data_IF_038964107733
#
_entry.id   IF_038964107733
#
_cell.length_a   1.000
_cell.length_b   1.000
_cell.length_c   1.000
_cell.angle_alpha   90.00
_cell.angle_beta   90.00
_cell.angle_gamma   90.00
#
_symmetry.space_group_name_H-M   'P 1'
#
loop_
_entity.id
_entity.type
_entity.pdbx_description
1 polymer ?
#
# COMPACT_ATOMS: atom_id res chain seq x y z
N UNK A 1 -55.74 -42.47 50.57
CA UNK A 1 -54.50 -42.13 51.26
C UNK A 1 -53.77 -42.63 49.51
N UNK A 2 -52.99 -41.23 48.99
CA UNK A 2 -51.47 -41.86 48.44
C UNK A 2 -52.62 -42.39 46.82
N UNK A 3 -52.42 -41.32 46.10
CA UNK A 3 -52.10 -40.76 44.92
C UNK A 3 -51.21 -41.53 43.68
N UNK A 4 -51.52 -41.83 42.38
CA UNK A 4 -50.92 -42.34 41.24
C UNK A 4 -49.95 -41.07 40.98
N UNK A 5 -48.82 -41.47 40.73
CA UNK A 5 -47.91 -40.58 40.16
C UNK A 5 -47.71 -40.68 38.77
N UNK A 6 -48.18 -39.04 37.86
CA UNK A 6 -48.07 -40.02 36.88
C UNK A 6 -46.98 -39.38 36.29
N UNK A 7 -45.91 -40.17 35.08
CA UNK A 7 -45.48 -39.87 34.39
C UNK A 7 -44.85 -38.01 33.79
N UNK A 8 -44.00 -37.61 34.28
CA UNK A 8 -43.45 -36.20 32.99
C UNK A 8 -42.09 -36.64 33.07
N UNK A 9 -42.00 -37.29 32.01
CA UNK A 9 -40.14 -37.33 31.33
C UNK A 9 -40.82 -36.17 30.55
N UNK A 10 -39.37 -35.11 31.16
CA UNK A 10 -38.91 -34.15 30.81
C UNK A 10 -38.00 -34.52 29.22
N UNK A 11 -38.48 -34.50 28.71
CA UNK A 11 -37.97 -34.03 27.06
C UNK A 11 -37.26 -32.91 26.99
N UNK A 12 -35.59 -33.40 27.34
CA UNK A 12 -34.99 -32.15 26.99
C UNK A 12 -34.86 -31.75 25.06
N UNK A 13 -35.38 -30.82 25.28
CA UNK A 13 -35.68 -30.18 23.68
C UNK A 13 -34.32 -29.96 23.18
N UNK A 14 -33.69 -31.15 22.34
CA UNK A 14 -32.31 -31.00 21.69
C UNK A 14 -32.60 -29.63 20.47
N UNK A 15 -32.39 -28.45 20.88
CA UNK A 15 -32.06 -27.56 20.09
C UNK A 15 -31.99 -27.77 18.51
N UNK A 16 -33.18 -28.36 17.86
CA UNK A 16 -33.47 -28.32 16.70
C UNK A 16 -32.28 -28.05 15.82
N UNK A 17 -31.42 -29.22 15.75
CA UNK A 17 -30.38 -28.84 14.80
C UNK A 17 -30.24 -28.20 13.58
N UNK A 18 -31.61 -28.38 13.23
CA UNK A 18 -31.62 -28.20 11.41
C UNK A 18 -32.02 -26.71 11.60
N UNK A 19 -32.33 -25.68 12.52
CA UNK A 19 -32.11 -24.69 13.24
C UNK A 19 -30.97 -23.36 12.91
N UNK A 20 -29.55 -24.09 13.62
CA UNK A 20 -28.55 -24.15 13.75
C UNK A 20 -27.42 -24.24 11.94
N UNK A 21 -28.09 -25.39 11.74
CA UNK A 21 -27.81 -25.65 10.58
C UNK A 21 -28.01 -24.36 9.13
N UNK A 22 -29.58 -24.23 9.26
CA UNK A 22 -30.11 -23.04 8.85
C UNK A 22 -29.44 -21.89 8.56
N UNK A 23 -29.36 -21.52 9.92
CA UNK A 23 -28.44 -19.94 10.68
C UNK A 23 -27.19 -19.94 9.76
N UNK A 24 -26.30 -20.84 10.12
CA UNK A 24 -24.89 -21.20 9.88
C UNK A 24 -25.09 -21.36 8.01
N UNK A 25 -25.90 -21.51 7.49
CA UNK A 25 -25.81 -21.48 5.75
C UNK A 25 -26.53 -19.71 5.24
N UNK A 26 -27.31 -20.00 5.77
CA UNK A 26 -27.57 -18.35 5.65
C UNK A 26 -26.04 -17.26 5.87
N UNK A 27 -25.04 -17.44 7.08
CA UNK A 27 -24.43 -16.31 6.81
C UNK A 27 -23.66 -17.21 6.14
N UNK A 28 -23.43 -18.37 5.61
CA UNK A 28 -22.31 -18.99 4.38
C UNK A 28 -22.57 -17.72 3.19
N UNK A 29 -23.74 -18.32 2.87
CA UNK A 29 -24.44 -17.20 1.61
C UNK A 29 -24.51 -15.71 2.24
N UNK A 30 -24.44 -15.39 2.55
CA UNK A 30 -24.77 -14.05 3.17
C UNK A 30 -23.24 -13.28 2.91
N UNK A 31 -22.61 -13.88 3.69
CA UNK A 31 -20.91 -13.99 3.52
C UNK A 31 -20.52 -13.97 2.11
N UNK A 32 -20.73 -15.09 1.47
CA UNK A 32 -20.25 -15.29 -0.21
C UNK A 32 -20.76 -14.01 -1.29
N UNK A 33 -22.23 -13.88 -1.21
CA UNK A 33 -23.21 -12.92 -1.47
C UNK A 33 -21.93 -11.22 -1.41
N UNK A 34 -21.79 -10.94 0.09
CA UNK A 34 -20.90 -10.02 -0.07
C UNK A 34 -19.73 -9.78 -0.78
N UNK A 35 -19.12 -11.10 -0.36
CA UNK A 35 -17.69 -10.75 -0.91
C UNK A 35 -17.62 -10.85 -2.42
N UNK A 36 -18.58 -11.62 -3.24
CA UNK A 36 -18.97 -12.06 -4.64
C UNK A 36 -18.84 -10.61 -5.29
N UNK A 37 -20.29 -9.95 -4.10
CA UNK A 37 -20.23 -8.32 -4.73
C UNK A 37 -19.20 -7.71 -4.46
N UNK A 38 -18.37 -7.50 -3.74
CA UNK A 38 -17.74 -6.24 -3.37
C UNK A 38 -16.08 -6.84 -3.93
N UNK A 39 -15.70 -7.82 -4.49
CA UNK A 39 -14.41 -8.46 -4.70
C UNK A 39 -14.36 -9.55 -6.35
N UNK A 40 -16.14 -9.63 -7.22
CA UNK A 40 -16.09 -9.64 -8.21
C UNK A 40 -17.26 -8.53 -8.97
N UNK A 41 -17.70 -7.88 -8.30
CA UNK A 41 -19.05 -7.70 -9.17
C UNK A 41 -19.20 -5.83 -8.50
N UNK A 42 -18.43 -5.15 -9.97
CA UNK A 42 -18.44 -3.75 -10.30
C UNK A 42 -16.84 -2.70 -10.73
N UNK A 43 -16.19 -2.99 -10.79
CA UNK A 43 -15.21 -2.46 -11.05
C UNK A 43 -14.17 -2.89 -11.55
N UNK A 44 -13.77 -3.10 -12.81
CA UNK A 44 -12.97 -3.49 -13.64
C UNK A 44 -11.93 -2.93 -13.28
N UNK A 45 -10.23 -3.52 -12.71
CA UNK A 45 -9.54 -2.61 -12.91
C UNK A 45 -8.33 -2.35 -14.34
N UNK A 46 -7.99 -1.13 -14.42
CA UNK A 46 -7.88 -0.36 -15.88
C UNK A 46 -6.94 -1.33 -16.29
N UNK A 47 -5.84 -2.14 -15.60
CA UNK A 47 -4.99 -2.62 -15.81
C UNK A 47 -4.16 -3.72 -14.78
N UNK A 48 -3.75 -4.82 -15.04
CA UNK A 48 -3.28 -5.69 -14.12
C UNK A 48 -1.19 -5.90 -14.30
N UNK A 49 -0.87 -5.47 -13.26
CA UNK A 49 0.52 -5.36 -13.52
C UNK A 49 1.14 -4.46 -14.03
N UNK A 50 1.04 -3.19 -13.49
CA UNK A 50 1.46 -1.81 -14.42
C UNK A 50 2.73 -1.66 -14.48
N UNK A 51 3.89 -2.01 -13.09
CA UNK A 51 5.00 -1.81 -13.14
C UNK A 51 6.16 -2.65 -14.13
N UNK A 52 5.22 -4.09 -14.02
CA UNK A 52 6.04 -4.90 -15.22
C UNK A 52 6.00 -3.65 -16.69
N UNK A 53 4.81 -3.22 -17.15
CA UNK A 53 4.89 -2.75 -18.34
C UNK A 53 5.70 -1.63 -18.30
N UNK A 54 5.67 -0.64 -17.41
CA UNK A 54 6.26 0.41 -17.32
C UNK A 54 7.83 0.42 -17.27
N UNK A 55 8.48 -0.94 -16.35
CA UNK A 55 9.93 -1.41 -16.18
C UNK A 55 10.12 -1.80 -17.96
N UNK A 56 9.45 -2.52 -18.76
CA UNK A 56 9.93 -3.01 -19.97
C UNK A 56 10.12 -1.83 -20.98
N UNK A 57 9.44 -0.37 -20.70
CA UNK A 57 9.27 0.32 -21.41
C UNK A 57 10.79 1.25 -21.14
N UNK A 58 11.54 0.78 -19.93
CA UNK A 58 12.39 1.55 -19.87
C UNK A 58 14.18 0.69 -20.44
N UNK A 59 13.95 -0.21 -20.99
CA UNK A 59 14.84 -1.09 -21.79
C UNK A 59 15.51 -0.68 -23.14
N UNK A 60 15.91 0.66 -23.28
CA UNK A 60 16.24 1.51 -24.04
C UNK A 60 17.07 2.72 -23.49
N UNK A 61 18.64 2.78 -22.93
CA UNK A 61 19.57 3.58 -22.94
C UNK A 61 20.63 3.21 -22.88
N UNK A 62 21.35 3.14 -24.07
CA UNK A 62 22.43 2.37 -24.40
C UNK A 62 23.59 3.38 -23.48
N UNK A 63 24.34 2.88 -22.21
CA UNK A 63 25.40 3.78 -21.51
C UNK A 63 25.12 4.79 -21.63
N UNK A 64 23.94 5.32 -21.32
CA UNK A 64 24.38 6.95 -20.66
C UNK A 64 24.66 7.26 -19.64
N UNK A 65 25.52 7.93 -19.68
CA UNK A 65 26.27 8.50 -18.23
C UNK A 65 25.74 9.87 -17.96
N UNK A 66 24.39 10.43 -18.41
CA UNK A 66 23.71 11.86 -18.35
C UNK A 66 22.38 11.44 -18.38
N UNK A 67 21.51 11.93 -17.70
CA UNK A 67 19.95 12.09 -17.67
C UNK A 67 19.20 12.45 -16.55
N UNK A 68 18.20 13.16 -17.20
CA UNK A 68 17.37 13.17 -16.10
C UNK A 68 15.92 12.31 -15.69
N UNK A 69 15.94 12.31 -14.18
CA UNK A 69 14.23 11.44 -13.89
C UNK A 69 13.54 12.41 -12.84
N UNK A 70 12.23 12.62 -13.19
CA UNK A 70 11.20 13.05 -11.85
C UNK A 70 11.13 12.43 -10.98
N UNK A 71 11.14 12.95 -9.42
CA UNK A 71 10.41 12.46 -8.24
C UNK A 71 9.29 12.95 -7.88
N UNK A 72 7.98 12.47 -7.67
CA UNK A 72 6.65 12.69 -7.15
C UNK A 72 5.96 12.26 -6.15
N UNK A 73 5.22 12.49 -5.30
CA UNK A 73 4.52 11.44 -4.52
C UNK A 73 3.38 12.82 -3.86
N UNK A 74 2.81 12.12 -3.25
CA UNK A 74 1.40 12.36 -2.08
C UNK A 74 0.57 12.93 -3.48
N UNK A 75 0.41 12.98 -4.06
CA UNK A 75 -0.78 13.73 -5.35
C UNK A 75 -2.18 13.30 -4.10
N UNK A 76 -2.26 11.69 -3.21
CA UNK A 76 -3.53 11.29 -2.70
C UNK A 76 -4.74 11.66 -3.57
N UNK A 77 -5.23 10.86 -4.96
CA UNK A 77 -6.61 10.77 -5.88
C UNK A 77 -7.48 10.53 -4.87
N UNK A 78 -8.71 11.33 -4.88
CA UNK A 78 -9.41 11.16 -4.13
C UNK A 78 -9.96 11.46 -2.87
N UNK A 79 -8.50 11.95 -2.25
CA UNK A 79 -8.23 12.48 -0.82
C UNK A 79 -8.43 14.14 -0.31
N UNK A 80 -8.34 14.81 0.36
CA UNK A 80 -8.11 16.37 0.05
C UNK A 80 -6.63 16.04 -0.24
N UNK A 81 -7.00 16.82 -1.62
CA UNK A 81 -6.17 17.00 -2.33
C UNK A 81 -6.09 18.16 -3.66
N UNK A 82 -5.44 18.61 -4.00
CA UNK A 82 -5.57 19.57 -5.03
C UNK A 82 -5.06 18.80 -6.55
N UNK A 83 -6.00 17.77 -7.08
CA UNK A 83 -6.25 17.33 -8.45
C UNK A 83 -5.40 18.00 -9.74
N UNK A 84 -5.64 19.64 -9.72
CA UNK A 84 -4.87 20.00 -10.84
C UNK A 84 -3.32 20.29 -10.73
N UNK A 85 -2.82 20.23 -9.10
CA UNK A 85 -1.68 20.20 -9.41
C UNK A 85 -0.66 18.55 -9.42
N UNK A 86 -1.05 17.74 -9.53
CA UNK A 86 -1.03 16.69 -9.69
C UNK A 86 -0.78 16.48 -11.39
N UNK A 87 -1.70 16.97 -12.04
CA UNK A 87 -2.12 17.36 -13.65
C UNK A 87 -0.86 18.06 -14.37
N UNK A 88 -0.94 19.70 -13.51
CA UNK A 88 0.29 20.11 -13.73
C UNK A 88 1.28 19.36 -13.93
N UNK A 89 1.99 18.96 -12.64
CA UNK A 89 3.35 17.96 -12.58
C UNK A 89 3.55 17.29 -13.56
N UNK A 90 2.89 16.59 -14.00
CA UNK A 90 2.35 15.47 -14.95
C UNK A 90 2.79 16.45 -16.33
N UNK A 91 2.13 17.54 -17.00
CA UNK A 91 2.26 17.67 -17.68
C UNK A 91 3.67 19.10 -18.21
N UNK A 92 4.28 18.98 -17.53
CA UNK A 92 5.14 19.85 -16.66
C UNK A 92 6.71 18.81 -16.93
N UNK A 93 6.33 17.70 -16.48
CA UNK A 93 7.35 16.48 -16.65
C UNK A 93 7.30 16.33 -18.28
N UNK A 94 6.12 15.99 -18.60
CA UNK A 94 5.88 15.39 -20.28
C UNK A 94 6.21 16.42 -20.96
N UNK A 95 6.51 17.91 -20.76
CA UNK A 95 6.64 18.58 -21.38
C UNK A 95 8.72 18.79 -21.25
N UNK A 96 9.25 18.55 -20.30
CA UNK A 96 10.44 18.54 -20.03
C UNK A 96 11.14 17.36 -20.95
N UNK A 97 12.06 17.34 -22.03
CA UNK A 97 12.86 16.60 -22.74
C UNK A 97 13.92 15.99 -22.15
N UNK A 98 14.66 16.80 -21.07
CA UNK A 98 15.64 15.84 -20.35
C UNK A 98 15.07 14.80 -19.67
N UNK A 99 13.72 14.68 -18.69
CA UNK A 99 13.33 13.47 -18.49
C UNK A 99 13.32 12.57 -18.73
N UNK A 100 13.92 11.14 -18.46
CA UNK A 100 13.49 10.37 -19.13
C UNK A 100 11.77 9.49 -18.89
N UNK A 101 12.23 9.29 -17.28
CA UNK A 101 10.91 8.37 -16.36
C UNK A 101 10.77 9.40 -15.30
N UNK A 102 9.45 8.49 -14.65
CA UNK A 102 9.36 9.18 -13.47
C UNK A 102 9.14 7.90 -12.40
N UNK A 103 9.49 8.29 -10.96
CA UNK A 103 9.50 7.62 -10.25
C UNK A 103 8.68 8.38 -8.70
N UNK A 104 6.80 7.49 -8.97
CA UNK A 104 6.25 8.13 -7.89
C UNK A 104 6.59 7.10 -6.57
N UNK A 105 6.53 8.24 -5.01
CA UNK A 105 6.69 7.30 -4.01
C UNK A 105 5.97 7.45 -2.74
N UNK A 106 4.54 6.65 -3.45
CA UNK A 106 3.96 6.25 -2.77
C UNK A 106 2.48 7.39 -2.41
N UNK A 107 1.29 7.14 -2.04
CA UNK A 107 0.21 7.38 -1.17
C UNK A 107 -0.33 8.18 -3.02
N UNK A 108 -0.37 7.43 -3.98
CA UNK A 108 -0.49 7.60 -5.20
C UNK A 108 -2.70 7.71 -5.02
N UNK A 109 -3.15 7.28 -4.27
CA UNK A 109 -4.51 7.21 -3.42
C UNK A 109 -4.92 7.67 -2.10
N UNK A 110 -6.14 8.31 -1.81
CA UNK A 110 -6.56 8.51 -0.63
C UNK A 110 -6.71 7.14 0.28
N UNK A 111 -7.11 6.02 -0.28
CA UNK A 111 -7.32 4.87 0.16
C UNK A 111 -7.27 3.75 -1.04
N UNK A 112 -7.42 2.44 -0.17
CA UNK A 112 -7.15 0.91 -1.36
C UNK A 112 -8.75 0.94 -2.12
N UNK A 113 -8.97 1.86 -3.05
CA UNK A 113 -10.41 1.90 -4.02
C UNK A 113 -9.86 1.36 -5.37
N UNK A 114 -10.28 0.43 -5.89
CA UNK A 114 -10.13 0.32 -7.43
C UNK A 114 -10.40 0.93 -8.26
N UNK A 115 -11.55 1.69 -7.77
CA UNK A 115 -12.08 3.31 -8.62
C UNK A 115 -10.91 4.16 -8.67
N UNK A 116 -10.39 4.61 -7.35
CA UNK A 116 -9.39 5.57 -7.08
C UNK A 116 -8.26 5.34 -7.93
N UNK A 117 -7.86 3.60 -7.96
CA UNK A 117 -6.51 3.06 -8.67
C UNK A 117 -6.78 3.55 -10.30
N UNK A 118 -7.84 3.58 -10.75
CA UNK A 118 -8.44 3.63 -12.34
C UNK A 118 -8.48 5.20 -12.10
N UNK A 119 -8.92 5.86 -11.64
CA UNK A 119 -8.99 7.35 -11.60
C UNK A 119 -7.39 7.98 -11.72
N UNK A 120 -6.54 7.43 -11.37
CA UNK A 120 -5.06 7.76 -11.00
C UNK A 120 -4.42 7.41 -11.74
N UNK A 121 -4.70 5.93 -12.55
CA UNK A 121 -4.22 5.58 -13.55
C UNK A 121 -4.67 6.68 -14.97
N UNK A 122 -6.27 6.73 -14.63
CA UNK A 122 -6.42 7.72 -16.04
C UNK A 122 -5.98 8.97 -16.20
N UNK A 123 -5.77 9.62 -14.97
CA UNK A 123 -4.85 11.12 -14.99
C UNK A 123 -3.48 10.53 -15.37
N UNK A 124 -2.95 9.81 -14.77
CA UNK A 124 -1.43 9.87 -15.57
C UNK A 124 -1.34 8.94 -17.18
N UNK A 125 -2.31 8.10 -17.33
CA UNK A 125 -2.03 8.17 -18.90
C UNK A 125 -2.55 9.53 -19.82
N UNK A 126 -3.55 9.98 -19.32
CA UNK A 126 -4.16 11.10 -20.30
C UNK A 126 -2.81 12.32 -20.54
N UNK A 127 -2.08 12.08 -19.44
CA UNK A 127 -0.94 13.74 -18.95
C UNK A 127 0.16 13.00 -19.67
N UNK A 128 0.64 11.80 -18.87
CA UNK A 128 2.06 11.69 -18.84
C UNK A 128 2.17 10.28 -19.95
N UNK A 129 3.44 10.24 -21.14
CA UNK A 129 3.87 9.23 -21.91
C UNK A 129 4.57 8.56 -21.60
N UNK A 130 5.64 9.26 -20.78
CA UNK A 130 7.03 8.76 -20.25
C UNK A 130 6.83 7.69 -19.21
N UNK A 131 7.72 6.71 -18.97
CA UNK A 131 7.38 5.91 -18.34
C UNK A 131 7.29 6.22 -16.55
N UNK A 132 6.39 5.36 -15.96
CA UNK A 132 6.14 6.02 -14.70
C UNK A 132 5.82 4.68 -13.56
N UNK A 133 7.09 5.10 -12.86
CA UNK A 133 7.13 3.98 -12.01
C UNK A 133 6.69 4.49 -10.47
N UNK A 134 6.25 3.20 -10.10
CA UNK A 134 4.96 3.89 -8.45
C UNK A 134 5.74 2.66 -7.38
N UNK A 135 6.19 3.49 -6.46
CA UNK A 135 6.25 2.20 -5.17
C UNK A 135 5.03 2.86 -4.26
N UNK A 136 4.24 1.54 -3.21
CA UNK A 136 3.51 2.08 -2.46
C UNK A 136 3.89 2.98 -1.29
N UNK A 137 2.33 3.76 -1.03
CA UNK A 137 2.97 4.59 0.24
C UNK A 137 1.63 3.82 1.43
N UNK A 138 1.73 4.36 2.93
CA UNK A 138 0.76 3.62 3.21
C UNK A 138 -0.74 3.82 3.07
N UNK A 139 -1.08 4.70 2.32
CA UNK A 139 -2.69 4.60 1.62
C UNK A 139 -3.07 4.33 0.44
N UNK A 140 -1.93 3.40 -0.32
CA UNK A 140 -1.74 2.51 -1.27
C UNK A 140 -1.99 0.71 -1.04
N UNK A 141 -1.63 0.83 0.32
CA UNK A 141 -1.46 -0.41 0.93
C UNK A 141 -2.75 -0.77 1.83
N UNK A 142 -3.61 -1.75 2.24
CA UNK A 142 -4.40 -2.06 3.44
C UNK A 142 -3.99 -3.45 3.80
N UNK A 143 -4.61 -3.69 4.88
CA UNK A 143 -4.48 -4.80 6.13
C UNK A 143 -4.64 -5.61 5.12
N UNK A 144 -6.23 -6.01 4.40
CA UNK A 144 -6.79 -6.90 4.19
C UNK A 144 -7.02 -7.03 2.57
N UNK A 145 -6.44 -5.65 1.94
CA UNK A 145 -6.50 -5.79 0.46
C UNK A 145 -5.12 -6.01 -0.43
N UNK A 146 -4.20 -5.94 0.37
CA UNK A 146 -2.85 -6.21 -0.18
C UNK A 146 -2.86 -6.80 -1.72
N UNK A 147 -3.96 -7.45 -2.05
CA UNK A 147 -4.20 -7.87 -3.22
C UNK A 147 -4.57 -7.13 -4.32
N UNK A 148 -5.18 -6.23 -4.03
CA UNK A 148 -5.56 -5.31 -4.98
C UNK A 148 -4.34 -4.26 -5.64
N UNK A 149 -3.18 -4.31 -4.75
CA UNK A 149 -2.34 -2.77 -4.39
C UNK A 149 -1.58 -4.05 -5.61
N UNK A 150 -1.27 -5.41 -5.56
CA UNK A 150 -0.50 -5.84 -6.42
C UNK A 150 -1.33 -6.49 -7.67
N UNK A 151 -2.33 -6.56 -7.27
CA UNK A 151 -3.00 -6.78 -8.58
C UNK A 151 -3.23 -5.32 -9.56
N UNK A 152 -3.27 -4.35 -9.34
CA UNK A 152 -3.07 -3.20 -9.98
C UNK A 152 -1.71 -2.78 -10.79
N UNK A 153 -0.87 -2.53 -9.64
CA UNK A 153 0.32 -2.23 -10.11
C UNK A 153 1.30 -3.74 -10.03
N UNK A 154 1.27 -4.50 -9.41
CA UNK A 154 2.18 -5.46 -9.80
C UNK A 154 2.82 -6.08 -8.36
N UNK A 155 3.92 -4.83 -8.56
CA UNK A 155 5.70 -5.31 -7.96
C UNK A 155 5.34 -4.43 -6.56
N UNK A 156 5.15 -4.60 -5.41
CA UNK A 156 5.16 -4.20 -4.11
C UNK A 156 6.86 -3.12 -3.86
N UNK A 157 8.08 -3.85 -4.01
CA UNK A 157 9.31 -3.44 -4.18
C UNK A 157 9.80 -4.27 -5.41
N UNK A 158 10.73 -3.81 -5.41
CA UNK A 158 11.81 -3.93 -7.20
C UNK A 158 12.99 -2.87 -7.24
N UNK A 159 13.86 -3.13 -8.20
CA UNK A 159 14.96 -2.55 -8.69
C UNK A 159 15.58 -2.69 -10.26
N UNK A 160 15.92 -1.64 -10.73
CA UNK A 160 15.80 -1.70 -11.94
C UNK A 160 17.53 -1.03 -12.53
N UNK A 161 17.99 -1.15 -13.43
CA UNK A 161 19.14 -0.20 -13.67
C UNK A 161 18.72 0.84 -14.88
N UNK A 162 19.44 2.35 -14.94
CA UNK A 162 19.31 3.16 -16.23
C UNK A 162 20.78 3.69 -16.31
N UNK A 163 21.29 3.51 -16.84
CA UNK A 163 22.60 3.97 -17.67
C UNK A 163 23.57 3.61 -16.35
N UNK A 164 24.10 4.03 -15.90
CA UNK A 164 25.14 3.67 -14.66
C UNK A 164 24.67 4.06 -12.94
N UNK A 165 23.46 4.15 -13.18
CA UNK A 165 22.85 4.03 -11.95
C UNK A 165 21.94 3.09 -11.41
N UNK A 166 21.80 2.21 -10.26
CA UNK A 166 21.24 1.56 -9.82
C UNK A 166 19.63 2.16 -8.95
N UNK A 167 18.37 1.68 -9.67
CA UNK A 167 17.08 2.02 -8.76
C UNK A 167 16.74 1.46 -7.52
N UNK A 168 16.24 1.30 -6.34
CA UNK A 168 15.70 0.55 -5.50
C UNK A 168 14.62 0.77 -5.20
N UNK A 169 13.18 0.70 -5.33
CA UNK A 169 12.01 0.97 -4.57
C UNK A 169 11.45 -0.15 -3.70
N UNK A 170 11.51 0.50 -2.42
CA UNK A 170 10.89 -0.69 -1.19
C UNK A 170 9.41 -0.27 -1.31
N UNK A 171 9.01 -1.12 -0.61
CA UNK A 171 7.39 -0.60 -0.14
C UNK A 171 7.49 -0.10 1.20
N UNK A 172 6.72 1.29 0.58
CA UNK A 172 6.50 2.23 2.23
C UNK A 172 5.15 2.09 2.52
N UNK A 173 4.73 1.20 3.03
CA UNK A 173 3.40 0.97 3.01
C UNK A 173 3.40 0.67 4.94
N UNK A 174 4.79 1.23 5.47
CA UNK A 174 4.77 1.08 6.85
C UNK A 174 3.34 1.21 7.75
N UNK A 175 2.84 0.71 9.15
CA UNK A 175 3.41 -0.91 9.49
C UNK A 175 3.14 -2.03 8.40
N UNK A 176 3.19 -1.99 7.46
CA UNK A 176 2.94 -3.74 6.72
C UNK A 176 4.09 -4.12 5.34
N UNK A 177 4.93 -3.05 5.72
CA UNK A 177 6.16 -3.29 4.85
C UNK A 177 7.79 -3.64 6.15
N UNK A 178 8.62 -3.49 5.40
CA UNK A 178 10.09 -4.08 6.04
C UNK A 178 9.90 -5.09 6.69
N UNK A 179 9.01 -5.91 6.01
CA UNK A 179 9.38 -7.47 7.13
C UNK A 179 10.98 -8.31 7.02
N UNK A 180 10.81 -9.19 7.79
CA UNK A 180 12.16 -9.86 7.67
C UNK A 180 12.61 -10.28 6.16
N UNK A 181 11.59 -10.33 4.87
CA UNK A 181 11.65 -11.09 3.64
C UNK A 181 12.04 -9.24 2.94
N UNK A 182 11.31 -8.60 3.17
CA UNK A 182 11.71 -7.45 2.45
C UNK A 182 13.20 -6.93 2.81
N UNK A 183 13.64 -6.85 3.78
CA UNK A 183 14.82 -6.58 4.60
C UNK A 183 16.19 -7.65 3.94
N UNK A 184 15.57 -8.73 3.83
CA UNK A 184 16.60 -9.32 3.06
C UNK A 184 17.46 -9.73 1.67
N UNK A 185 15.71 -9.02 1.01
CA UNK A 185 16.17 -8.73 -0.45
C UNK A 185 16.60 -7.34 -0.87
N UNK A 186 16.23 -6.46 -0.04
CA UNK A 186 16.70 -5.38 0.62
C UNK A 186 18.27 -5.51 -0.10
N UNK A 187 18.82 -5.96 1.19
CA UNK A 187 20.24 -6.06 1.44
C UNK A 187 21.17 -6.93 0.27
N UNK A 188 20.18 -7.71 -0.16
CA UNK A 188 20.72 -8.73 -1.81
C UNK A 188 20.98 -8.27 -2.80
N UNK A 189 19.61 -7.05 -3.32
CA UNK A 189 19.69 -5.86 -4.36
C UNK A 189 20.72 -4.97 -4.22
N UNK A 190 20.66 -4.17 -2.97
CA UNK A 190 22.00 -3.65 -2.88
C UNK A 190 23.37 -4.09 -3.23
N UNK A 191 23.68 -5.10 -2.59
CA UNK A 191 24.79 -5.89 -2.90
C UNK A 191 25.13 -6.43 -4.55
N UNK A 192 24.11 -6.49 -5.69
CA UNK A 192 24.00 -6.85 -6.56
C UNK A 192 24.26 -5.53 -7.71
N UNK A 193 23.59 -4.21 -7.02
CA UNK A 193 23.79 -3.06 -7.46
C UNK A 193 25.07 -2.68 -6.86
N UNK A 194 26.72 -3.03 -6.48
CA UNK A 194 27.31 -2.20 -5.80
C UNK A 194 28.77 -2.01 -6.90
N UNK A 195 28.32 -2.38 -7.99
CA UNK A 195 29.04 -1.76 -8.78
C UNK A 195 28.86 -0.67 -9.56
N UNK A 196 27.40 -0.15 -9.27
CA UNK A 196 26.80 1.32 -10.17
C UNK A 196 27.27 2.47 -9.13
N UNK A 197 27.41 3.20 -10.01
CA UNK A 197 27.83 4.62 -9.53
C UNK A 197 27.21 5.30 -8.68
N UNK A 198 26.35 5.51 -8.78
CA UNK A 198 24.96 5.62 -8.35
C UNK A 198 24.01 4.64 -7.75
N UNK A 199 23.52 4.94 -6.69
CA UNK A 199 22.26 4.00 -5.99
C UNK A 199 21.47 4.88 -5.16
N UNK A 200 20.03 4.73 -6.11
CA UNK A 200 18.93 5.77 -5.54
C UNK A 200 18.63 4.84 -4.78
N UNK A 201 17.72 5.30 -3.92
CA UNK A 201 16.56 4.09 -2.92
C UNK A 201 15.17 5.07 -3.03
N UNK A 202 14.46 4.44 -2.89
CA UNK A 202 12.90 5.07 -2.91
C UNK A 202 11.92 4.52 -1.75
N UNK A 203 11.64 5.12 -1.06
CA UNK A 203 10.57 4.32 0.16
C UNK A 203 10.14 5.85 0.36
N UNK A 204 8.12 4.96 0.90
CA UNK A 204 7.27 6.26 1.58
C UNK A 204 7.84 6.64 2.33
N UNK A 205 8.03 5.93 3.80
CA UNK A 205 8.07 6.80 5.13
C UNK A 205 9.20 7.40 5.08
N UNK A 206 9.77 8.33 5.41
CA UNK A 206 10.92 9.33 6.18
C UNK A 206 11.61 8.54 7.17
N UNK A 207 13.02 8.64 7.30
CA UNK A 207 14.01 8.05 8.62
C UNK A 207 13.71 8.93 9.81
N UNK A 208 13.61 9.89 9.73
CA UNK A 208 12.83 11.11 11.02
C UNK A 208 11.67 11.89 10.39
N UNK A 209 10.95 12.31 11.05
CA UNK A 209 9.98 13.38 10.92
C UNK A 209 10.72 14.95 10.65
N UNK A 210 10.80 15.38 9.28
CA UNK A 210 11.85 16.61 9.32
C UNK A 210 11.18 18.00 10.06
N UNK A 211 9.95 17.99 10.51
CA UNK A 211 9.54 19.00 11.30
C UNK A 211 9.42 18.84 12.56
N UNK A 212 10.31 18.51 13.35
CA UNK A 212 10.56 18.72 14.47
C UNK A 212 8.94 18.65 15.57
N UNK A 213 9.62 19.03 16.72
CA UNK A 213 8.60 18.86 18.20
C UNK A 213 8.00 17.69 18.12
N UNK A 214 8.44 16.91 18.76
CA UNK A 214 7.85 15.45 19.01
C UNK A 214 6.73 14.70 17.72
N UNK A 215 6.35 15.59 16.53
CA UNK A 215 6.14 14.64 15.34
C UNK A 215 6.80 13.53 15.00
N UNK A 216 6.08 12.10 14.61
CA UNK A 216 6.33 10.94 14.24
C UNK A 216 5.67 10.62 13.11
N UNK A 217 5.76 11.34 11.96
CA UNK A 217 5.52 10.84 10.56
C UNK A 217 6.61 10.77 10.30
N UNK A 218 6.98 9.30 10.55
CA UNK A 218 8.20 8.95 10.06
C UNK A 218 8.53 7.10 10.43
N UNK A 219 9.52 6.69 10.15
CA UNK A 219 9.52 5.01 10.62
C UNK A 219 10.07 5.14 12.09
N UNK A 220 9.31 3.94 13.22
CA UNK A 220 10.43 3.71 14.07
C UNK A 220 11.75 4.32 14.31
N UNK A 221 12.36 4.50 15.37
CA UNK A 221 13.74 5.10 15.22
C UNK A 221 15.20 3.67 14.93
N UNK A 222 14.73 2.55 15.53
CA UNK A 222 15.19 1.30 15.34
C UNK A 222 15.30 0.57 14.20
N UNK A 223 14.24 0.83 13.38
CA UNK A 223 13.85 0.56 12.02
C UNK A 223 14.80 1.42 10.96
N UNK A 224 14.27 3.01 11.09
CA UNK A 224 15.24 4.06 10.43
C UNK A 224 16.86 3.64 10.79
N UNK A 225 17.37 3.58 11.99
CA UNK A 225 18.24 3.35 11.95
C UNK A 225 18.98 1.79 11.52
N UNK A 226 18.20 0.77 11.35
CA UNK A 226 18.38 -0.32 10.82
C UNK A 226 18.97 -0.26 9.22
N UNK A 227 17.92 0.58 8.62
CA UNK A 227 17.77 0.47 7.04
C UNK A 227 19.24 1.85 6.93
N UNK A 228 18.98 3.06 7.70
CA UNK A 228 20.40 3.91 7.17
C UNK A 228 21.92 3.17 7.37
N UNK A 229 21.70 1.93 8.26
CA UNK A 229 23.14 1.37 8.15
C UNK A 229 23.13 0.15 7.02
N UNK A 230 22.16 -0.02 6.62
CA UNK A 230 22.09 -1.36 5.39
C UNK A 230 22.58 -0.04 4.03
N UNK A 231 22.20 1.16 4.38
CA UNK A 231 22.13 1.83 3.02
C UNK A 231 23.24 2.80 2.85
N UNK A 232 24.19 3.07 4.34
CA UNK A 232 25.35 3.53 4.28
C UNK A 232 26.25 2.28 3.97
N UNK A 233 26.43 1.36 4.38
CA UNK A 233 26.93 -0.01 4.32
C UNK A 233 27.32 -0.44 2.91
N UNK A 234 26.16 0.20 1.95
CA UNK A 234 26.15 -0.30 0.41
C UNK A 234 26.58 0.89 -0.69
N UNK A 235 26.66 2.52 0.30
CA UNK A 235 27.15 3.02 -0.47
C UNK A 235 25.68 3.84 -1.47
N UNK A 236 24.84 4.21 -0.79
CA UNK A 236 23.30 4.40 -1.26
C UNK A 236 23.48 5.84 -1.69
N UNK A 237 23.35 6.68 -2.42
CA UNK A 237 23.74 8.25 -2.99
C UNK A 237 22.98 9.00 -2.15
N UNK A 238 21.82 8.78 -2.54
CA UNK A 238 20.35 9.22 -1.51
C UNK A 238 19.09 8.46 -1.39
N UNK A 239 18.03 9.09 -0.30
CA UNK A 239 17.27 8.35 -0.39
C UNK A 239 16.12 9.10 -0.71
N UNK A 240 14.81 9.04 -1.31
CA UNK A 240 13.70 9.64 -1.57
C UNK A 240 12.52 9.14 -0.72
N UNK A 241 12.32 10.45 -0.31
CA UNK A 241 11.51 9.88 1.10
C UNK A 241 9.99 10.74 0.54
N UNK A 242 8.56 10.41 1.27
CA UNK A 242 7.61 11.37 1.42
C UNK A 242 6.82 11.55 2.54
N UNK A 243 5.53 11.00 2.89
CA UNK A 243 4.75 11.04 3.69
C UNK A 243 4.42 12.33 4.57
N UNK A 244 5.37 13.29 4.99
CA UNK A 244 5.76 14.48 5.15
C UNK A 244 4.55 15.38 4.36
N UNK A 245 3.77 16.14 3.84
CA UNK A 245 3.12 16.76 2.46
C UNK A 245 4.21 18.32 2.54
N UNK A 246 5.31 17.76 2.48
CA UNK A 246 6.17 19.18 1.92
C UNK A 246 7.26 18.98 1.25
N UNK A 247 8.15 19.84 0.79
CA UNK A 247 10.30 19.42 0.96
C UNK A 247 10.69 19.68 1.88
N UNK A 248 11.98 19.09 2.02
CA UNK A 248 12.64 18.73 3.23
C UNK A 248 13.65 17.98 2.63
N UNK A 249 15.20 18.52 3.14
CA UNK A 249 16.88 17.13 3.00
C UNK A 249 16.99 17.63 4.11
N UNK A 250 17.62 16.31 4.18
CA UNK A 250 19.09 16.46 5.40
C UNK A 250 19.69 15.18 5.30
N UNK A 251 20.87 14.46 6.51
CA UNK A 251 21.05 13.49 6.64
C UNK A 251 20.98 13.03 7.90
N UNK A 252 20.41 11.46 7.97
CA UNK A 252 20.21 10.78 8.73
C UNK A 252 21.16 9.36 8.71
N UNK A 253 22.09 9.05 9.79
CA UNK A 253 22.44 7.93 9.63
C UNK A 253 24.02 7.69 9.26
N UNK A 254 24.51 9.33 8.32
CA UNK A 254 25.15 9.24 7.16
C UNK A 254 24.33 9.20 6.10
N UNK A 255 23.04 8.81 5.86
CA UNK A 255 22.70 8.47 4.42
C UNK A 255 21.88 10.26 4.13
N UNK A 256 22.15 10.23 3.22
CA UNK A 256 21.27 11.91 2.76
C UNK A 256 19.63 11.51 2.25
N UNK A 257 19.06 12.12 2.63
CA UNK A 257 17.50 11.78 2.63
C UNK A 257 16.70 13.35 2.08
N UNK A 258 15.46 13.43 0.74
CA UNK A 258 15.03 14.29 0.31
C UNK A 258 13.58 14.14 0.43
N UNK A 259 12.41 14.22 1.54
CA UNK A 259 11.32 14.35 1.46
C UNK A 259 10.43 15.22 0.57
N UNK A 260 9.36 14.34 -0.34
CA UNK A 260 8.88 15.38 -1.64
C UNK A 260 7.51 15.08 -1.48
N UNK A 261 6.58 15.22 -0.68
CA UNK A 261 5.40 14.94 -0.87
C UNK A 261 4.27 16.07 -1.07
N UNK A 262 4.59 16.56 -2.14
CA UNK A 262 4.17 17.64 -3.30
C UNK A 262 3.70 17.62 -3.67
N UNK A 263 2.91 16.34 -4.15
CA UNK A 263 2.44 16.81 -5.87
C UNK A 263 0.61 16.68 -5.88
N UNK A 264 0.28 16.98 -4.11
CA UNK A 264 -1.32 17.64 -4.50
C UNK A 264 -1.91 17.77 -3.43
N UNK A 265 -1.82 16.25 -2.29
CA UNK A 265 -2.39 16.27 -0.91
C UNK A 265 -2.19 17.79 -0.42
N UNK A 266 -3.20 17.82 0.51
CA UNK A 266 -3.24 19.10 1.62
C UNK A 266 -1.92 18.90 2.47
N UNK A 267 -1.28 20.47 2.02
CA UNK A 267 0.10 20.65 2.59
C UNK A 267 0.39 20.47 4.06
N UNK A 268 1.37 20.02 4.81
CA UNK A 268 1.34 19.81 6.39
C UNK A 268 1.68 20.72 7.13
N UNK A 269 1.71 21.34 6.59
CA UNK A 269 2.25 22.92 7.31
C UNK A 269 2.08 24.33 6.64
N UNK A 270 2.63 25.29 6.65
CA UNK A 270 2.18 26.80 6.30
C UNK A 270 3.08 27.39 6.06
N UNK A 271 4.94 26.88 7.00
CA UNK A 271 5.67 27.53 6.46
C UNK A 271 6.26 26.98 4.87
N UNK A 272 6.74 28.83 3.99
CA UNK A 272 6.19 28.53 2.56
C UNK A 272 7.99 28.30 1.96
N UNK A 273 8.65 28.12 3.26
CA UNK A 273 10.07 27.47 2.89
C UNK A 273 10.10 25.86 2.57
N UNK A 274 9.04 25.32 3.39
CA UNK A 274 9.22 24.21 3.00
C UNK A 274 7.75 23.47 2.84
N UNK A 275 6.71 24.19 2.86
CA UNK A 275 5.07 23.95 2.44
C UNK A 275 4.85 24.24 0.78
N UNK A 276 5.07 23.69 0.19
CA UNK A 276 4.73 24.19 -1.24
C UNK A 276 4.38 22.65 -2.11
N UNK A 277 3.70 22.92 -3.01
CA UNK A 277 3.54 22.25 -4.16
C UNK A 277 5.02 22.58 -5.18
N UNK A 278 5.22 21.01 -5.03
CA UNK A 278 5.91 20.56 -6.23
C UNK A 278 6.36 18.92 -6.67
N UNK A 279 7.15 19.22 -8.01
CA UNK A 279 8.36 17.52 -7.90
C UNK A 279 9.43 17.44 -8.32
N UNK A 280 10.65 17.05 -7.62
CA UNK A 280 11.83 17.07 -8.20
C UNK A 280 12.32 16.99 -9.21
N UNK A 281 13.48 17.26 -10.21
CA UNK A 281 14.16 16.44 -10.98
C UNK A 281 15.24 16.43 -10.69
N UNK A 282 15.51 15.14 -11.09
CA UNK A 282 17.16 14.90 -10.48
C UNK A 282 17.77 14.61 -11.52
N UNK A 283 19.02 15.08 -11.53
CA UNK A 283 20.00 15.09 -12.83
C UNK A 283 21.28 14.06 -12.19
N UNK A 284 20.94 12.97 -13.37
CA UNK A 284 22.52 12.26 -13.38
C UNK A 284 23.64 12.95 -14.45
N UNK A 285 25.14 12.40 -14.02
CA UNK A 285 26.09 13.42 -14.54
C UNK A 285 27.37 12.47 -14.45
N UNK A 286 28.22 12.80 -15.42
CA UNK A 286 29.77 12.02 -15.60
C UNK A 286 30.65 12.88 -14.07
N UNK A 287 29.52 13.94 -13.45
CA UNK A 287 30.65 14.52 -12.25
C UNK A 287 29.74 14.33 -10.79
N UNK A 288 28.76 13.75 -10.94
CA UNK A 288 27.69 14.23 -10.16
C UNK A 288 26.15 13.87 -9.81
N UNK A 289 25.62 13.79 -8.84
CA UNK A 289 24.22 13.90 -8.72
C UNK A 289 23.64 14.85 -8.44
N UNK A 290 22.27 15.86 -9.42
CA UNK A 290 22.37 17.12 -7.98
C UNK A 290 20.53 16.77 -8.67
N UNK A 291 20.12 17.54 -7.20
CA UNK A 291 18.07 17.69 -7.42
C UNK A 291 17.84 18.67 -7.25
N UNK A 292 16.80 19.25 -8.03
CA UNK A 292 16.54 20.97 -8.57
C UNK A 292 14.77 20.45 -8.26
N UNK A 293 14.56 21.40 -7.04
CA UNK A 293 12.57 21.26 -6.71
C UNK A 293 12.51 22.48 -7.45
N UNK A 294 10.91 21.89 -8.34
CA UNK A 294 10.07 22.58 -9.23
C UNK A 294 8.97 22.82 -8.54
N UNK A 295 8.98 24.22 -8.15
CA UNK A 295 7.37 24.51 -7.39
C UNK A 295 6.23 24.60 -8.77
N UNK A 296 5.14 24.09 -8.30
CA UNK A 296 3.97 24.30 -9.04
C UNK A 296 3.19 25.05 -8.13
N UNK A 297 2.42 25.72 -9.15
CA UNK A 297 1.30 27.01 -8.16
C UNK A 297 0.25 26.13 -7.32
N UNK A 298 -0.64 26.50 -6.57
CA UNK A 298 -1.59 25.81 -5.72
C UNK A 298 -3.34 25.77 -6.61
N UNK A 299 -3.28 25.15 -7.28
CA UNK A 299 -3.92 25.43 -8.75
C UNK A 299 -5.63 24.37 -8.53
N UNK A 300 -6.43 25.29 -9.08
CA UNK A 300 -7.65 24.01 -8.35
C UNK A 300 -8.12 24.36 -7.11
N UNK A 301 -9.58 23.94 -6.75
CA UNK A 301 -9.70 23.89 -5.41
C UNK A 301 -9.35 22.56 -4.57
N UNK A 302 -8.94 22.58 -3.81
CA UNK A 302 -8.66 20.98 -2.65
C UNK A 302 -10.31 20.59 -2.46
N UNK A 303 -10.34 19.45 -2.63
CA UNK A 303 -11.39 18.68 -2.60
C UNK A 303 -11.61 17.87 -1.08
N UNK A 304 -12.88 18.25 -0.51
CA UNK A 304 -13.00 17.75 0.95
C UNK A 304 -12.54 16.26 0.95
N UNK A 305 -12.47 15.28 0.11
CA UNK A 305 -11.72 13.62 0.28
C UNK A 305 -13.25 13.41 0.88
N UNK A 306 -12.93 11.51 0.55
CA UNK A 306 -13.60 11.19 1.38
C UNK A 306 -14.18 10.84 2.86
N UNK A 307 -15.62 10.47 3.21
CA UNK A 307 -15.61 10.63 4.20
C UNK A 307 -15.07 8.87 4.73
N UNK A 308 -14.80 8.66 6.17
CA UNK A 308 -14.11 7.38 6.75
C UNK A 308 -14.88 6.21 6.50
N UNK A 309 -16.29 6.41 6.35
CA UNK A 309 -16.66 4.70 5.42
C UNK A 309 -16.62 4.81 4.05
N UNK A 310 -16.40 5.77 3.23
CA UNK A 310 -16.27 5.65 2.12
C UNK A 310 -14.75 5.11 1.48
N UNK A 311 -14.01 6.22 2.71
CA UNK A 311 -12.45 5.21 2.87
C UNK A 311 -11.94 4.05 3.20
N UNK A 312 -12.42 3.49 3.59
CA UNK A 312 -12.37 2.40 4.48
C UNK A 312 -13.15 0.64 4.06
N UNK A 313 -14.60 0.89 3.10
CA UNK A 313 -15.58 0.21 2.79
C UNK A 313 -14.75 -1.08 2.68
N UNK A 314 -13.60 -1.18 1.69
CA UNK A 314 -13.11 -2.14 1.41
C UNK A 314 -12.10 -3.11 2.34
N UNK A 315 -11.95 -2.35 2.99
CA UNK A 315 -11.28 -3.00 4.41
C UNK A 315 -12.63 -3.42 5.37
N UNK A 316 -13.51 -2.59 5.51
CA UNK A 316 -14.79 -3.12 6.36
C UNK A 316 -15.20 -4.52 5.59
N UNK A 317 -15.65 -4.42 4.26
CA UNK A 317 -15.72 -5.53 3.61
C UNK A 317 -14.86 -7.10 3.66
N UNK A 318 -13.49 -6.66 3.58
CA UNK A 318 -12.25 -7.44 3.96
C UNK A 318 -12.44 -7.99 5.26
N UNK A 319 -12.93 -7.41 6.31
CA UNK A 319 -12.85 -7.88 7.43
C UNK A 319 -13.92 -8.51 8.03
N UNK A 320 -14.96 -8.19 7.36
CA UNK A 320 -16.59 -8.80 7.86
C UNK A 320 -16.57 -10.12 7.16
N UNK A 321 -15.59 -10.45 5.91
CA UNK A 321 -15.43 -11.48 5.18
C UNK A 321 -14.78 -12.58 5.93
N UNK A 322 -13.31 -11.84 6.78
CA UNK A 322 -12.88 -13.13 7.88
C UNK A 322 -13.45 -13.21 9.04
N UNK A 323 -14.53 -12.22 9.28
CA UNK A 323 -15.27 -12.63 10.74
C UNK A 323 -16.11 -13.60 10.01
N UNK A 324 -16.87 -13.88 9.28
CA UNK A 324 -17.84 -14.63 8.74
C UNK A 324 -17.31 -15.70 8.38
N UNK A 325 -16.22 -16.08 8.06
CA UNK A 325 -15.36 -17.52 7.56
C UNK A 325 -15.12 -18.19 9.28
N UNK A 326 -14.39 -17.38 9.97
CA UNK A 326 -14.14 -17.94 11.39
C UNK A 326 -15.25 -17.96 12.19
N UNK A 327 -16.66 -17.32 11.98
CA UNK A 327 -17.79 -18.01 12.43
C UNK A 327 -18.46 -19.16 12.18
N UNK A 328 -18.07 -19.50 10.79
CA UNK A 328 -18.38 -20.96 9.80
C UNK A 328 -17.76 -22.21 10.62
N UNK A 329 -16.47 -21.81 10.83
CA UNK A 329 -15.08 -22.65 11.35
C UNK A 329 -15.76 -22.94 12.50
N UNK A 330 -16.30 -21.93 13.43
CA UNK A 330 -16.23 -22.37 14.56
C UNK A 330 -17.81 -22.99 14.94
N UNK A 331 -18.50 -23.23 13.98
CA UNK A 331 -20.07 -23.24 14.29
C UNK A 331 -19.82 -24.91 13.47
N UNK A 332 -18.58 -25.20 12.50
CA UNK A 332 -18.56 -26.52 12.42
C UNK A 332 -17.98 -27.47 12.86
N UNK A 333 -16.88 -26.59 13.91
CA UNK A 333 -15.48 -27.12 14.79
C UNK A 333 -17.42 -28.13 15.79
N UNK A 334 -17.83 -26.94 16.62
CA UNK A 334 -19.02 -27.23 17.70
C UNK A 334 -19.91 -28.18 17.38
N UNK A 335 -20.57 -28.09 15.88
CA UNK A 335 -21.30 -29.18 15.63
C UNK A 335 -21.04 -30.86 15.88
N UNK A 336 -19.57 -30.75 15.12
CA UNK A 336 -18.82 -32.00 14.96
C UNK A 336 -18.80 -32.25 16.92
N UNK A 337 -18.33 -31.49 17.58
CA UNK A 337 -18.31 -31.80 19.07
C UNK A 337 -19.86 -32.33 19.22
N UNK A 338 -20.64 -32.04 18.87
CA UNK A 338 -22.48 -32.00 19.62
C UNK A 338 -22.59 -33.36 18.75
N UNK A 339 -22.03 -33.75 17.58
CA UNK A 339 -22.12 -35.12 17.02
C UNK A 339 -21.62 -36.35 17.49
N UNK A 340 -19.73 -35.68 17.89
CA UNK A 340 -19.34 -36.95 18.63
C UNK A 340 -19.93 -37.10 20.43
N UNK A 341 -20.53 -35.93 21.16
CA UNK A 341 -20.92 -36.06 22.20
C UNK A 341 -22.16 -37.20 22.03
N UNK A 342 -23.09 -36.96 20.89
CA UNK A 342 -24.21 -37.68 20.79
C UNK A 342 -24.04 -39.10 20.43
N UNK A 343 -23.32 -39.16 19.72
CA UNK A 343 -22.32 -40.91 19.45
C UNK A 343 -21.94 -41.29 20.66
N UNK A 344 -21.29 -40.94 21.39
CA UNK A 344 -20.41 -41.34 22.87
C UNK A 344 -21.91 -41.43 23.67
N UNK A 345 -23.10 -40.72 23.99
CA UNK A 345 -24.14 -41.06 24.22
C UNK A 345 -25.02 -41.88 24.00
N UNK A 346 -25.13 -41.74 22.86
CA UNK A 346 -25.93 -43.28 22.19
C UNK A 346 -25.32 -44.88 22.14
N UNK A 347 -24.05 -44.82 22.03
CA UNK A 347 -23.48 -46.01 22.43
C UNK A 347 -23.25 -46.50 24.05
N UNK A 348 -23.27 -45.48 25.19
CA UNK A 348 -23.65 -45.58 26.31
C UNK A 348 -24.59 -45.95 27.09
N UNK A 349 -25.97 -45.73 25.69
CA UNK A 349 -27.00 -46.49 26.48
C UNK A 349 -27.77 -47.62 25.33
N UNK A 350 -26.91 -48.25 24.52
CA UNK A 350 -27.17 -49.82 24.00
C UNK A 350 -26.93 -50.33 25.39
N UNK A 351 -27.39 -51.36 25.59
CA UNK A 351 -27.67 -52.64 26.40
C UNK A 351 -26.25 -53.85 25.80
N UNK A 352 -25.41 -54.26 26.43
CA UNK A 352 -24.74 -55.48 26.07
C UNK A 352 -25.58 -56.46 25.33
N UNK A 353 -24.75 -57.26 24.62
CA UNK A 353 -26.21 -58.58 23.45
C UNK A 353 -26.03 -59.20 24.53
#
# INVERSE_FOLDING_TARGET
MRMTSVVSGRRCGVADTSGVVLLALFFCFAGLVVWAGLCRGGVRLATEGWMRRELARLQSPPNTKQFCFAVIADNKTGGRCREKVFVECLRRIQSDPEIAFVVHIGDAVCAVDPQLYNRFHKTVKTHLRKPFLVAPGNHDVGLFTVDLYERFFGLRYYAFRYGNAGFVLTDGSYPWAFDAQQLRWLKETLKRLSKQRFIFVFQHQPFIDPRGGGKHHCLPESLAEKLAAIYRGNKVSCVFCSHVHGYFEGVWGGVRYYVTGGAGAALAGKDPAHFFYHYLKVRVSKNGSSVKVVKVAPLGKQSDGLNWFSRNKFEIAAAGWFVGWAGLLITAIVFVLLLRKKRTQDRANTPPP
#
